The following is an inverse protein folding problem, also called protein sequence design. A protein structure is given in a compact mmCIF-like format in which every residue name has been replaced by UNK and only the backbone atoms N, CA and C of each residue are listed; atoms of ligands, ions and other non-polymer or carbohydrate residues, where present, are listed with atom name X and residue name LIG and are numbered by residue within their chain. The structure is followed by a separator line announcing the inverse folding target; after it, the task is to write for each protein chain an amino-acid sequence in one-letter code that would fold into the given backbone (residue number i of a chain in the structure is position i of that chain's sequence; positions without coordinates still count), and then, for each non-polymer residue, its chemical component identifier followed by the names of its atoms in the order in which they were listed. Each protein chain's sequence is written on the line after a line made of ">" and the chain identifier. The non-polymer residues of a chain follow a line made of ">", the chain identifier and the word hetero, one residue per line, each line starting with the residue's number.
data_IF_363721585850
#
_entry.id   IF_363721585850
#
_cell.length_a   1.000
_cell.length_b   1.000
_cell.length_c   1.000
_cell.angle_alpha   90.00
_cell.angle_beta   90.00
_cell.angle_gamma   90.00
#
_symmetry.space_group_name_H-M   'P 1'
#
loop_
_entity.id
_entity.type
_entity.pdbx_description
1 polymer ?
#
# COMPACT_ATOMS: atom_id res chain seq x y z
N UNK A 1 -11.85 11.16 12.96
CA UNK A 1 -11.78 10.35 11.50
C UNK A 1 -11.07 9.81 11.66
N UNK A 2 -11.29 8.45 10.77
CA UNK A 2 -10.43 7.17 11.30
C UNK A 2 -9.90 6.98 9.60
N UNK A 3 -8.47 6.70 9.39
CA UNK A 3 -7.74 7.09 8.62
C UNK A 3 -7.93 5.05 7.86
N UNK A 4 -8.21 5.34 6.23
CA UNK A 4 -8.88 4.52 5.60
C UNK A 4 -7.24 3.56 4.70
N UNK A 5 -7.11 2.37 4.64
CA UNK A 5 -6.08 1.83 4.06
C UNK A 5 -7.18 0.92 3.32
N UNK A 6 -5.83 0.57 1.98
CA UNK A 6 -6.66 -0.43 0.89
C UNK A 6 -5.10 -1.37 0.78
N UNK A 7 -5.56 -2.67 1.12
CA UNK A 7 -4.40 -3.61 0.69
C UNK A 7 -4.62 -4.27 -0.59
N UNK A 8 -3.58 -3.95 -1.66
CA UNK A 8 -3.61 -5.03 -2.79
C UNK A 8 -2.46 -5.85 -2.87
N UNK A 9 -2.62 -7.05 -3.33
CA UNK A 9 -2.09 -8.25 -2.93
C UNK A 9 -2.71 -9.24 -3.60
N UNK A 10 -2.19 -10.00 -4.69
CA UNK A 10 -2.68 -11.33 -5.72
C UNK A 10 -2.53 -12.50 -5.16
N UNK A 11 -1.89 -12.63 -3.70
CA UNK A 11 -1.99 -13.62 -3.12
C UNK A 11 -3.40 -13.46 -2.21
N UNK A 12 -4.71 -14.31 -1.95
CA UNK A 12 -5.45 -14.05 -1.12
C UNK A 12 -5.09 -14.82 -0.19
N UNK A 13 -4.46 -15.26 0.54
CA UNK A 13 -3.65 -15.42 1.77
C UNK A 13 -2.89 -14.59 2.53
N UNK A 14 -2.59 -13.64 1.61
CA UNK A 14 -1.85 -12.56 2.19
C UNK A 14 -2.44 -11.45 2.37
N UNK A 15 -4.11 -10.99 1.82
CA UNK A 15 -4.86 -10.07 1.88
C UNK A 15 -6.07 -10.65 2.90
N UNK A 16 -6.08 -11.95 2.91
CA UNK A 16 -6.82 -12.29 4.57
C UNK A 16 -5.82 -12.37 5.44
N UNK A 17 -4.42 -12.60 5.16
CA UNK A 17 -3.67 -12.38 7.05
C UNK A 17 -4.22 -11.12 7.55
N UNK A 18 -3.90 -9.70 6.59
CA UNK A 18 -3.81 -8.74 6.67
C UNK A 18 -5.37 -7.86 7.03
N UNK A 19 -6.43 -8.71 6.54
CA UNK A 19 -7.82 -8.33 6.66
C UNK A 19 -7.93 -8.48 8.32
N UNK A 20 -7.28 -10.21 9.03
CA UNK A 20 -7.43 -10.56 10.07
C UNK A 20 -6.58 -9.58 11.09
N UNK A 21 -4.90 -9.21 10.74
CA UNK A 21 -4.13 -8.40 11.77
C UNK A 21 -4.86 -7.15 11.84
N UNK A 22 -5.62 -6.26 11.16
CA UNK A 22 -6.45 -5.30 11.27
C UNK A 22 -7.69 -5.12 11.33
N UNK A 23 -8.03 -6.58 11.62
CA UNK A 23 -9.68 -6.58 12.20
C UNK A 23 -9.83 -5.41 13.27
N UNK A 24 -9.07 -5.73 14.10
CA UNK A 24 -9.52 -4.84 15.67
C UNK A 24 -8.98 -3.40 15.90
N UNK A 25 -7.86 -3.30 14.61
CA UNK A 25 -7.15 -1.69 14.20
C UNK A 25 -8.41 -0.80 14.40
N UNK A 26 -8.11 0.35 14.76
CA UNK A 26 -9.31 1.95 14.67
C UNK A 26 -9.07 2.43 13.02
N UNK A 27 -8.34 1.35 12.11
CA UNK A 27 -7.88 1.82 10.46
C UNK A 27 -9.32 1.41 9.83
N UNK A 28 -9.88 2.28 9.08
CA UNK A 28 -10.93 1.39 8.05
C UNK A 28 -10.09 0.56 7.06
N UNK A 29 -10.11 -0.75 6.90
CA UNK A 29 -9.36 -1.56 5.87
C UNK A 29 -10.16 -2.12 4.72
N UNK A 30 -9.96 -2.14 3.74
CA UNK A 30 -10.07 -2.85 2.65
C UNK A 30 -9.04 -3.72 2.29
N UNK A 31 -9.27 -4.59 1.53
CA UNK A 31 -8.29 -5.80 1.12
C UNK A 31 -9.08 -5.75 -0.16
N UNK A 32 -8.73 -5.95 -1.86
CA UNK A 32 -8.37 -6.21 -2.17
C UNK A 32 -7.64 -7.01 -3.22
N UNK A 33 -8.25 -8.46 -4.06
CA UNK A 33 -6.99 -9.21 -4.81
C UNK A 33 -7.04 -8.65 -6.19
N UNK A 34 -5.85 -8.99 -6.77
CA UNK A 34 -5.78 -8.47 -7.52
C UNK A 34 -6.37 -9.03 -9.09
N UNK A 35 -7.33 -9.87 -9.19
CA UNK A 35 -8.06 -10.82 -9.80
C UNK A 35 -8.96 -10.62 -10.84
N UNK A 36 -9.77 -9.34 -9.98
CA UNK A 36 -11.32 -9.00 -10.99
C UNK A 36 -11.61 -8.44 -12.27
N UNK A 37 -10.32 -7.84 -12.62
CA UNK A 37 -9.95 -7.37 -14.11
C UNK A 37 -9.22 -6.35 -14.51
N UNK A 38 -8.02 -7.24 -16.01
CA UNK A 38 -7.02 -6.55 -16.28
C UNK A 38 -6.00 -6.27 -15.16
N UNK A 39 -5.80 -6.06 -14.05
CA UNK A 39 -4.65 -5.81 -13.13
C UNK A 39 -3.89 -7.34 -12.66
N UNK A 40 -4.63 -8.17 -13.20
CA UNK A 40 -3.43 -9.41 -13.07
C UNK A 40 -2.08 -9.86 -13.86
N UNK A 41 -2.08 -8.36 -14.72
CA UNK A 41 -1.02 -8.50 -15.94
C UNK A 41 -0.43 -7.18 -15.45
N UNK A 42 -0.77 -6.25 -14.83
CA UNK A 42 -0.23 -4.95 -13.74
C UNK A 42 1.04 -5.57 -12.82
N UNK A 43 1.86 -5.17 -12.77
CA UNK A 43 2.86 -4.96 -12.29
C UNK A 43 2.84 -3.98 -10.97
N UNK A 44 3.15 -4.79 -9.80
CA UNK A 44 2.94 -3.22 -8.55
C UNK A 44 3.35 -1.49 -8.69
N UNK A 45 4.24 -2.00 -9.55
CA UNK A 45 4.61 -0.58 -9.70
C UNK A 45 4.00 0.53 -10.86
N UNK A 46 3.47 -0.43 -11.81
CA UNK A 46 2.18 0.35 -12.82
C UNK A 46 1.10 -0.02 -12.04
N UNK A 47 0.84 -0.38 -11.09
CA UNK A 47 -0.59 0.14 -10.34
C UNK A 47 -0.43 1.02 -9.60
N UNK A 48 0.63 1.14 -9.03
CA UNK A 48 1.70 2.78 -7.77
C UNK A 48 1.11 3.52 -8.69
N UNK A 49 1.57 3.98 -10.27
CA UNK A 49 1.38 4.75 -11.02
C UNK A 49 -0.01 4.98 -11.55
N UNK A 50 -0.80 4.11 -11.68
CA UNK A 50 -2.39 4.52 -11.73
C UNK A 50 -3.04 5.32 -10.47
N UNK A 51 -1.92 4.64 -9.34
CA UNK A 51 -2.86 4.66 -8.14
C UNK A 51 -2.20 6.39 -7.58
N UNK A 52 -1.30 6.63 -7.87
CA UNK A 52 -1.18 8.53 -8.15
C UNK A 52 -1.96 9.11 -9.08
N UNK A 53 -2.18 8.87 -10.14
CA UNK A 53 -3.13 9.74 -11.12
C UNK A 53 -3.90 9.74 -10.40
N UNK A 54 -4.77 9.07 -9.61
CA UNK A 54 -6.17 8.37 -9.31
C UNK A 54 -6.10 9.34 -7.90
N UNK A 55 -5.44 9.28 -7.20
CA UNK A 55 -5.46 9.02 -5.46
C UNK A 55 -3.73 9.78 -5.07
N UNK A 56 -3.13 11.30 -5.67
CA UNK A 56 -2.16 11.67 -5.68
C UNK A 56 -1.67 12.09 -3.95
N UNK A 57 -2.81 11.97 -3.18
CA UNK A 57 -2.28 12.21 -1.85
C UNK A 57 -2.24 10.68 -0.83
N UNK A 58 -2.44 9.91 -1.72
CA UNK A 58 -2.58 8.60 -0.64
C UNK A 58 -0.68 8.44 -0.40
N UNK A 59 -0.32 7.99 0.98
CA UNK A 59 0.90 7.36 1.10
C UNK A 59 0.88 6.44 0.32
N UNK A 60 1.92 5.49 -0.52
CA UNK A 60 1.83 4.31 -1.60
C UNK A 60 2.74 3.51 -0.37
N UNK A 61 2.86 2.61 -0.16
CA UNK A 61 3.88 1.49 -0.02
C UNK A 61 3.93 0.19 -0.42
N UNK A 62 5.15 -0.20 -1.08
CA UNK A 62 5.39 -1.61 -2.07
C UNK A 62 5.41 -2.90 -0.73
N UNK A 63 4.87 -3.46 -0.81
CA UNK A 63 4.88 -5.13 -0.10
C UNK A 63 5.51 -6.03 -1.10
N UNK A 64 6.46 -6.38 -0.71
CA UNK A 64 7.13 -7.36 -1.80
C UNK A 64 8.35 -8.61 -1.32
N UNK A 65 8.33 -9.34 -1.91
CA UNK A 65 9.15 -10.68 -1.47
C UNK A 65 10.80 -10.60 -2.13
N UNK A 66 10.46 -9.74 -2.89
CA UNK A 66 12.02 -9.32 -3.99
C UNK A 66 12.37 -7.76 -4.41
N UNK A 67 13.54 -6.90 -3.50
CA UNK A 67 14.28 -6.08 -4.21
C UNK A 67 14.89 -6.29 -5.18
N UNK A 68 14.68 -5.94 -6.72
CA UNK A 68 15.81 -5.47 -7.18
C UNK A 68 16.16 -4.24 -7.86
N UNK A 69 17.43 -3.97 -8.20
CA UNK A 69 17.93 -2.66 -8.53
C UNK A 69 16.91 -1.88 -9.33
N UNK A 70 15.72 -2.30 -10.15
CA UNK A 70 14.89 -1.36 -10.91
C UNK A 70 14.20 -0.73 -9.87
N UNK A 71 13.59 -1.39 -8.72
CA UNK A 71 12.89 -1.26 -8.63
C UNK A 71 13.18 -0.07 -7.47
N UNK A 72 14.47 -0.08 -7.21
CA UNK A 72 15.02 1.16 -6.29
C UNK A 72 15.19 2.45 -7.17
N UNK A 73 15.60 2.50 -8.57
CA UNK A 73 15.57 3.45 -9.47
C UNK A 73 14.21 3.74 -9.82
N UNK A 74 13.40 3.09 -9.52
CA UNK A 74 11.86 3.17 -9.85
C UNK A 74 11.14 4.65 -8.89
N UNK A 75 11.68 3.91 -7.46
CA UNK A 75 11.26 4.70 -6.37
C UNK A 75 12.21 6.01 -6.53
N UNK A 76 13.26 6.35 -6.79
CA UNK A 76 13.76 7.50 -7.19
C UNK A 76 13.40 8.27 -7.60
N UNK A 77 12.75 7.86 -9.55
CA UNK A 77 12.54 9.49 -9.97
C UNK A 77 10.97 9.75 -10.07
N UNK A 78 10.52 8.77 -9.15
CA UNK A 78 8.89 9.31 -9.14
C UNK A 78 8.16 9.91 -8.18
N UNK A 79 8.75 9.68 -6.75
CA UNK A 79 8.26 10.01 -5.73
C UNK A 79 7.11 9.53 -5.18
N UNK A 80 6.81 7.81 -5.42
CA UNK A 80 5.86 7.71 -6.18
C UNK A 80 5.62 6.62 -4.80
N UNK A 81 6.86 5.75 -4.18
CA UNK A 81 6.43 4.57 -3.09
C UNK A 81 7.23 5.65 -1.75
N UNK A 82 6.33 5.79 -0.65
CA UNK A 82 6.99 6.09 0.04
C UNK A 82 8.07 4.89 1.12
N UNK A 83 7.93 4.05 1.05
CA UNK A 83 8.59 2.67 1.82
C UNK A 83 8.16 1.94 1.10
N UNK A 84 9.48 0.71 1.02
CA UNK A 84 9.08 -0.72 0.92
C UNK A 84 9.25 -1.34 1.91
N UNK A 85 8.38 -2.57 1.99
CA UNK A 85 8.50 -3.86 3.47
C UNK A 85 8.51 -5.33 2.32
N UNK A 86 9.65 -5.59 2.77
CA UNK A 86 10.22 -6.81 2.57
C UNK A 86 9.42 -8.06 2.82
N UNK A 87 8.80 -8.85 2.18
CA UNK A 87 8.45 -10.45 2.55
C UNK A 87 9.28 -11.22 3.13
N UNK A 88 9.61 -12.18 4.51
CA UNK A 88 8.61 -12.10 5.13
C UNK A 88 9.06 -10.82 6.29
N UNK A 89 7.44 -9.94 7.02
CA UNK A 89 7.86 -9.35 7.52
C UNK A 89 6.87 -10.11 8.80
N UNK A 90 7.59 -9.55 10.05
CA UNK A 90 6.87 -9.87 11.28
C UNK A 90 5.53 -8.66 11.50
N UNK A 91 4.62 -9.23 12.33
CA UNK A 91 3.03 -8.45 12.05
C UNK A 91 3.19 -6.89 12.81
N UNK A 92 4.09 -7.17 14.23
CA UNK A 92 4.20 -5.90 14.72
C UNK A 92 5.08 -4.97 13.67
N UNK A 93 6.13 -5.58 13.01
CA UNK A 93 6.80 -4.58 12.40
C UNK A 93 6.11 -4.29 11.21
N UNK A 94 5.59 -4.94 10.59
CA UNK A 94 4.25 -4.03 9.58
C UNK A 94 3.63 -3.19 9.94
N UNK A 95 2.56 -3.39 11.32
CA UNK A 95 1.69 -2.63 11.83
C UNK A 95 2.45 -1.63 12.42
N UNK A 96 3.84 -1.63 12.43
CA UNK A 96 4.93 -0.07 12.51
C UNK A 96 4.56 0.72 11.77
N UNK A 97 5.02 0.34 10.84
CA UNK A 97 5.15 0.58 8.92
C UNK A 97 3.50 1.19 9.10
N UNK A 98 2.90 0.88 9.03
CA UNK A 98 1.40 0.93 8.31
C UNK A 98 1.26 2.30 9.69
N UNK A 99 1.78 2.63 11.18
CA UNK A 99 0.83 3.69 11.95
C UNK A 99 1.95 4.60 11.58
N UNK A 100 3.35 4.88 10.97
CA UNK A 100 4.40 5.61 10.21
C UNK A 100 3.47 6.40 9.44
N UNK A 101 3.56 5.64 8.47
CA UNK A 101 2.96 6.21 6.59
C UNK A 101 1.25 6.32 6.94
N UNK A 102 0.47 6.49 7.85
CA UNK A 102 -1.15 7.02 8.65
C UNK A 102 -0.60 8.26 9.59
N UNK A 103 0.04 7.99 9.88
CA UNK A 103 0.88 9.30 10.75
C UNK A 103 0.89 10.31 10.06
N UNK A 104 2.03 10.08 8.82
CA UNK A 104 2.61 10.70 7.85
C UNK A 104 1.39 11.43 6.33
N UNK A 105 0.44 10.64 6.59
CA UNK A 105 -0.79 10.99 5.79
C UNK A 105 -2.02 12.00 5.78
N UNK A 106 -1.87 11.93 7.36
CA UNK A 106 -2.68 12.61 8.50
C UNK A 106 -2.02 14.03 8.26
N UNK A 107 -0.79 14.50 8.06
CA UNK A 107 -0.21 15.58 7.74
C UNK A 107 -0.49 16.31 6.29
N UNK A 108 -0.55 15.63 6.02
CA UNK A 108 -0.61 16.10 4.58
C UNK A 108 -2.20 16.66 4.06
N UNK A 109 -1.90 17.77 2.78
CA UNK A 109 -3.58 18.23 2.96
C UNK A 109 -4.29 18.35 2.41
N UNK A 110 -5.48 17.66 3.11
CA UNK A 110 -6.91 17.13 2.64
C UNK A 110 -7.30 17.72 1.35
N UNK A 111 -7.17 17.25 0.08
CA UNK A 111 -8.18 18.23 -0.92
C UNK A 111 -9.60 17.29 -1.20
N UNK A 112 -9.97 18.42 -0.67
CA UNK A 112 -11.45 18.41 -1.21
C UNK A 112 -12.35 17.49 -2.65
N UNK A 113 -12.73 16.74 -2.72
CA UNK A 113 -13.15 15.65 -4.09
C UNK A 113 -14.32 16.39 -4.21
N UNK A 114 -14.51 17.34 -4.91
CA UNK A 114 -15.73 17.91 -5.60
C UNK A 114 -16.48 16.27 -6.41
#
# INVERSE_FOLDING_TARGET
>A
MKASILFVDDDPGITHMLARLFHHSEYWVKTVNSAITGLQLMDGFTFLQQAHITQPIAIKLMFSGRMEAKDYHQKLEHDLIHQFILKPCFDDAFMAYIDEAVTVSLQRPKIDRN
#
